data_IF_090783269097
#
_entry.id   IF_090783269097
#
_cell.length_a   1.000
_cell.length_b   1.000
_cell.length_c   1.000
_cell.angle_alpha   90.00
_cell.angle_beta   90.00
_cell.angle_gamma   90.00
#
_symmetry.space_group_name_H-M   'P 1'
#
loop_
_entity.id
_entity.type
_entity.pdbx_description
1 polymer ?
#
# COMPACT_ATOMS: atom_id res chain seq x y z
N UNK A 1 -8.92 31.66 -7.98
CA UNK A 1 -8.22 31.22 -6.53
C UNK A 1 -6.80 30.80 -6.10
N UNK A 2 -6.04 30.67 -6.15
CA UNK A 2 -4.77 29.97 -5.42
C UNK A 2 -4.83 29.63 -4.11
N UNK A 3 -4.70 28.58 -3.90
CA UNK A 3 -4.96 27.93 -2.82
C UNK A 3 -6.18 26.83 -2.31
N UNK A 4 -7.08 26.75 -3.31
CA UNK A 4 -8.53 26.29 -3.00
C UNK A 4 -8.47 24.87 -4.12
N UNK A 5 -8.95 23.64 -4.03
CA UNK A 5 -9.14 22.14 -4.78
C UNK A 5 -9.48 21.59 -3.64
N UNK A 6 -9.25 20.36 -4.61
CA UNK A 6 -9.35 18.70 -3.92
C UNK A 6 -8.29 18.62 -3.59
N UNK A 7 -7.62 18.22 -2.63
CA UNK A 7 -5.70 17.71 -2.11
C UNK A 7 -5.87 16.37 -1.50
N UNK A 8 -6.20 15.32 -2.14
CA UNK A 8 -5.97 13.86 -1.40
C UNK A 8 -4.26 13.81 -0.92
N UNK A 9 -4.19 14.04 0.30
CA UNK A 9 -2.99 13.22 0.98
C UNK A 9 -2.58 12.23 1.09
N UNK A 10 -1.50 11.79 -0.21
CA UNK A 10 -1.45 10.38 -0.77
C UNK A 10 -0.45 9.53 0.85
N UNK A 11 -0.48 8.67 0.87
CA UNK A 11 0.71 8.50 2.02
C UNK A 11 2.19 7.66 1.94
N UNK A 12 2.00 6.94 0.58
CA UNK A 12 3.47 5.91 0.48
C UNK A 12 4.23 7.02 -0.92
N UNK A 13 5.42 7.40 -1.03
CA UNK A 13 6.11 7.96 -1.49
C UNK A 13 5.61 8.21 -2.91
N UNK A 14 5.52 7.05 -3.64
CA UNK A 14 4.98 6.81 -5.43
C UNK A 14 3.80 5.94 -5.39
N UNK A 15 2.88 5.74 -4.59
CA UNK A 15 1.52 5.35 -4.88
C UNK A 15 0.93 6.07 -5.76
N UNK A 16 0.84 6.82 -5.69
CA UNK A 16 0.50 7.88 -6.95
C UNK A 16 0.83 7.27 -8.03
N UNK A 17 2.07 7.38 -8.54
CA UNK A 17 3.11 7.12 -9.60
C UNK A 17 2.67 5.64 -9.91
N UNK A 18 2.67 4.58 -9.25
CA UNK A 18 2.40 2.92 -9.29
C UNK A 18 0.74 3.32 -10.16
N UNK A 19 -0.30 3.78 -9.66
CA UNK A 19 -1.12 3.63 -9.97
C UNK A 19 -1.18 4.88 -11.65
N UNK A 20 -0.63 6.02 -11.42
CA UNK A 20 -0.53 6.33 -12.66
C UNK A 20 0.66 5.11 -14.01
N UNK A 21 1.31 4.55 -14.13
CA UNK A 21 1.93 3.69 -14.74
C UNK A 21 1.08 2.14 -14.89
N UNK A 22 -0.05 1.53 -13.87
CA UNK A 22 -0.84 1.08 -14.33
C UNK A 22 -0.63 -0.30 -13.58
N UNK A 23 -0.39 0.20 -12.00
CA UNK A 23 -0.23 -0.80 -11.15
C UNK A 23 -1.62 -1.18 -10.36
N UNK A 24 -2.80 -1.63 -11.39
CA UNK A 24 -3.74 -2.05 -10.74
C UNK A 24 -4.69 -3.21 -11.25
N UNK A 25 -5.47 -3.81 -10.81
CA UNK A 25 -6.38 -4.87 -11.41
C UNK A 25 -7.12 -5.26 -13.07
N UNK A 26 -7.29 -3.34 -13.31
CA UNK A 26 -8.28 -2.92 -14.28
C UNK A 26 -6.67 -1.46 -14.95
N UNK A 27 -6.48 -1.54 -16.34
CA UNK A 27 -6.10 -0.84 -16.82
C UNK A 27 -6.70 0.35 -17.37
N UNK A 28 -6.29 1.50 -17.54
CA UNK A 28 -7.40 2.64 -18.43
C UNK A 28 -7.21 2.04 -20.10
N UNK A 29 -8.26 1.99 -20.88
CA UNK A 29 -8.48 1.73 -22.43
C UNK A 29 -6.97 2.05 -23.22
N UNK A 30 -7.14 3.62 -22.97
CA UNK A 30 -6.02 4.42 -23.71
C UNK A 30 -4.32 3.31 -23.26
N UNK A 31 -3.88 3.28 -22.20
CA UNK A 31 -2.57 2.60 -21.69
C UNK A 31 -2.54 1.31 -22.51
N UNK A 32 -3.80 0.73 -22.24
CA UNK A 32 -4.12 -0.81 -23.13
C UNK A 32 -3.58 -0.86 -23.83
N UNK A 33 -4.61 -0.33 -24.59
CA UNK A 33 -4.33 0.16 -26.19
C UNK A 33 -2.93 0.29 -26.90
N UNK A 34 -2.37 1.29 -26.37
CA UNK A 34 -0.76 1.94 -26.68
C UNK A 34 -0.18 0.64 -25.77
N UNK A 35 0.20 0.20 -25.03
CA UNK A 35 1.14 -0.71 -24.75
C UNK A 35 1.21 -2.14 -25.58
N UNK A 36 -0.46 -2.66 -25.88
CA UNK A 36 -0.66 -3.00 -27.44
C UNK A 36 0.37 -2.96 -28.65
N UNK A 37 -0.21 -1.49 -28.86
CA UNK A 37 0.44 -1.14 -30.53
C UNK A 37 1.80 -0.78 -30.34
N UNK A 38 2.10 -0.04 -29.04
CA UNK A 38 3.69 0.46 -29.08
C UNK A 38 5.01 -0.74 -28.74
N UNK A 39 4.21 -1.97 -27.83
CA UNK A 39 5.01 -3.28 -27.60
C UNK A 39 5.27 -4.38 -27.97
N UNK A 40 3.97 -4.25 -29.19
CA UNK A 40 3.89 -5.64 -29.71
C UNK A 40 3.39 -6.51 -29.30
N UNK A 41 2.56 -6.55 -27.61
CA UNK A 41 2.29 -7.23 -27.33
C UNK A 41 0.53 -7.69 -27.33
N UNK A 42 0.46 -9.07 -27.06
CA UNK A 42 -1.44 -9.14 -26.75
C UNK A 42 -1.64 -9.76 -24.99
N UNK A 43 -1.67 -8.60 -24.58
CA UNK A 43 -2.38 -8.46 -23.48
C UNK A 43 -3.61 -9.35 -22.65
N UNK A 44 -3.90 -9.84 -21.43
CA UNK A 44 -5.46 -10.40 -21.23
C UNK A 44 -6.32 -9.68 -21.24
N UNK A 45 -7.74 -10.27 -21.48
CA UNK A 45 -8.82 -9.09 -21.08
C UNK A 45 -9.43 -9.02 -20.23
N UNK A 46 -9.26 -10.43 -19.50
CA UNK A 46 -9.75 -10.45 -18.04
C UNK A 46 -9.49 -9.94 -17.18
N UNK A 47 -10.35 -9.65 -16.28
CA UNK A 47 -10.45 -8.37 -15.01
C UNK A 47 -9.37 -9.31 -13.74
N UNK A 48 -8.38 -8.54 -13.80
CA UNK A 48 -7.23 -8.89 -12.44
C UNK A 48 -8.29 -8.93 -11.03
N UNK A 49 -7.57 -9.10 -10.69
CA UNK A 49 -7.96 -9.34 -8.78
C UNK A 49 -7.33 -8.41 -7.96
N UNK A 50 -8.40 -7.66 -7.01
CA UNK A 50 -7.74 -6.50 -6.06
C UNK A 50 -6.79 -7.64 -4.97
N UNK A 51 -6.30 -6.56 -4.07
CA UNK A 51 -5.91 -7.08 -3.01
C UNK A 51 -6.43 -7.97 -2.25
N UNK A 52 -7.71 -8.05 -1.78
CA UNK A 52 -8.70 -8.98 -0.70
C UNK A 52 -8.90 -9.71 -1.96
N UNK A 53 -9.39 -9.83 -3.09
CA UNK A 53 -9.67 -10.60 -4.18
C UNK A 53 -8.62 -12.08 -4.46
N UNK A 54 -7.83 -11.02 -4.02
CA UNK A 54 -6.11 -12.22 -4.23
C UNK A 54 -6.26 -12.80 -2.86
N UNK A 55 -6.36 -12.43 -1.98
CA UNK A 55 -6.02 -13.37 -0.27
C UNK A 55 -7.42 -14.63 -0.49
N UNK A 56 -8.36 -13.82 -0.83
CA UNK A 56 -10.11 -14.87 -1.09
C UNK A 56 -9.79 -15.93 -1.50
N UNK A 57 -8.88 -15.86 -3.14
CA UNK A 57 -8.84 -16.54 -3.65
C UNK A 57 -7.56 -17.91 -3.27
N UNK A 58 -6.77 -17.17 -2.36
CA UNK A 58 -5.56 -17.45 -2.14
C UNK A 58 -5.93 -18.75 -0.84
N UNK A 59 -6.95 -18.33 -0.11
CA UNK A 59 -7.56 -19.09 0.83
C UNK A 59 -8.35 -19.78 0.21
N UNK A 60 -9.19 -19.94 -0.94
CA UNK A 60 -9.69 -21.02 -1.75
C UNK A 60 -8.86 -22.36 -2.41
N UNK A 61 -7.69 -22.29 -2.16
CA UNK A 61 -6.44 -22.76 -2.61
C UNK A 61 -6.23 -22.48 -4.42
N UNK A 62 -6.63 -21.30 -4.84
CA UNK A 62 -6.62 -20.72 -6.45
C UNK A 62 -5.74 -20.10 -6.70
N UNK A 63 -4.38 -19.33 -5.92
CA UNK A 63 -3.27 -18.95 -6.36
C UNK A 63 -1.98 -20.46 -5.75
N UNK A 64 -1.36 -20.93 -7.26
CA UNK A 64 -0.19 -21.69 -6.63
C UNK A 64 1.11 -20.59 -6.97
N UNK A 65 1.15 -19.00 -7.02
CA UNK A 65 2.25 -18.48 -6.92
C UNK A 65 2.20 -17.02 -6.58
N UNK A 66 2.73 -16.60 -5.43
CA UNK A 66 2.55 -14.83 -5.36
C UNK A 66 3.92 -14.18 -5.43
N UNK A 67 4.21 -13.56 -5.94
CA UNK A 67 5.55 -12.71 -5.74
C UNK A 67 5.41 -11.14 -5.59
N UNK A 68 6.11 -10.92 -4.42
CA UNK A 68 6.05 -10.10 -3.39
C UNK A 68 6.93 -8.73 -3.83
N UNK A 69 6.64 -7.87 -4.88
CA UNK A 69 7.63 -6.70 -4.74
C UNK A 69 7.77 -5.79 -3.55
N UNK A 70 8.53 -5.81 -2.47
CA UNK A 70 8.64 -4.76 -1.38
C UNK A 70 7.32 -5.13 -1.03
N UNK A 71 6.88 -3.98 0.29
CA UNK A 71 6.31 -4.07 1.27
C UNK A 71 6.26 -5.34 2.26
N UNK A 72 4.72 -5.92 3.05
CA UNK A 72 4.59 -6.30 4.20
C UNK A 72 2.79 -6.68 3.49
N UNK A 73 2.25 -7.69 2.86
CA UNK A 73 1.11 -7.88 2.77
C UNK A 73 0.25 -8.54 3.75
N UNK A 74 0.79 -9.61 4.90
CA UNK A 74 0.68 -9.82 5.78
C UNK A 74 0.70 -8.43 6.89
N UNK A 75 1.42 -7.93 7.15
CA UNK A 75 1.35 -6.84 8.42
C UNK A 75 0.37 -5.62 7.55
N UNK A 76 0.01 -5.79 6.26
CA UNK A 76 -1.00 -4.25 5.78
C UNK A 76 -2.24 -5.21 5.59
N UNK A 77 -2.69 -6.28 5.46
CA UNK A 77 -4.15 -6.97 5.75
C UNK A 77 -4.43 -7.16 7.16
N UNK A 78 -5.94 -6.54 6.98
CA UNK A 78 -6.93 -6.45 8.15
C UNK A 78 -7.19 -8.58 8.41
N UNK A 79 -7.73 -8.53 9.95
CA UNK A 79 -7.61 -9.90 9.92
C UNK A 79 -6.31 -10.92 9.88
N UNK A 80 -5.21 -10.33 11.01
CA UNK A 80 -3.86 -11.19 11.16
C UNK A 80 -4.16 -12.65 10.38
N UNK A 81 -4.65 -13.10 11.58
CA UNK A 81 -5.20 -14.66 11.32
C UNK A 81 -6.00 -15.14 9.98
N UNK A 82 -6.55 -14.68 9.59
CA UNK A 82 -7.15 -14.77 8.22
C UNK A 82 -5.59 -14.32 7.41
N UNK A 83 -4.84 -13.53 7.59
CA UNK A 83 -4.25 -12.98 6.18
C UNK A 83 -2.85 -13.99 6.03
N UNK A 84 -2.56 -13.84 7.44
CA UNK A 84 -1.67 -15.85 7.77
C UNK A 84 -2.41 -17.21 7.01
N UNK A 85 -3.27 -17.25 7.29
CA UNK A 85 -4.10 -18.79 6.84
C UNK A 85 -4.26 -18.79 4.95
N UNK A 86 -4.43 -17.38 4.47
CA UNK A 86 -4.79 -16.86 3.16
C UNK A 86 -2.83 -17.31 2.38
N UNK A 87 -2.14 -16.79 3.11
CA UNK A 87 -0.73 -16.46 2.35
C UNK A 87 0.03 -18.29 2.90
N UNK A 88 -0.75 -18.64 3.75
CA UNK A 88 -0.25 -20.79 3.30
C UNK A 88 -1.09 -21.19 2.96
N UNK A 89 -2.16 -20.67 2.41
CA UNK A 89 -2.89 -21.66 0.97
C UNK A 89 -2.17 -21.55 -0.25
N UNK A 90 -0.79 -20.57 -0.13
CA UNK A 90 -0.03 -21.01 -1.39
C UNK A 90 1.15 -21.73 -1.86
N UNK A 91 1.18 -22.07 -2.62
CA UNK A 91 2.44 -22.64 -3.09
C UNK A 91 3.68 -22.12 -2.66
N UNK A 92 3.95 -21.42 -3.55
CA UNK A 92 5.14 -20.90 -3.20
C UNK A 92 4.96 -19.26 -3.36
N UNK A 93 5.83 -18.64 -2.04
CA UNK A 93 5.37 -17.20 -2.06
C UNK A 93 7.31 -16.62 -2.23
N UNK A 94 7.39 -15.35 -3.24
CA UNK A 94 8.74 -14.84 -3.42
C UNK A 94 8.65 -13.76 -2.92
N UNK A 95 9.58 -13.28 -1.89
CA UNK A 95 9.79 -11.79 -1.39
C UNK A 95 10.61 -11.19 -1.57
N UNK A 96 10.85 -9.86 -2.52
CA UNK A 96 11.78 -9.19 -2.73
C UNK A 96 11.61 -8.28 -1.68
N UNK A 97 12.39 -8.00 -0.97
CA UNK A 97 12.13 -6.80 0.02
C UNK A 97 13.96 -6.18 0.55
N UNK A 98 14.15 -4.99 0.66
CA UNK A 98 15.09 -4.61 1.20
C UNK A 98 15.46 -4.53 2.71
N UNK A 99 15.02 -4.83 3.74
CA UNK A 99 14.84 -5.18 5.09
C UNK A 99 13.61 -6.22 5.63
N UNK A 100 13.99 -7.59 6.26
CA UNK A 100 13.17 -7.92 6.95
C UNK A 100 11.93 -7.75 7.66
N UNK A 101 10.81 -8.16 7.33
CA UNK A 101 9.51 -7.58 8.27
C UNK A 101 8.09 -9.08 8.38
N UNK A 102 7.19 -8.46 9.36
CA UNK A 102 6.69 -9.49 9.74
C UNK A 102 6.06 -10.47 8.77
N UNK A 103 6.09 -10.18 7.51
CA UNK A 103 5.40 -11.08 6.68
C UNK A 103 6.13 -12.22 6.23
N UNK A 104 8.10 -12.16 6.17
CA UNK A 104 8.95 -13.07 6.42
C UNK A 104 8.84 -14.10 7.83
N UNK A 105 7.67 -14.04 8.75
CA UNK A 105 7.83 -14.82 9.77
C UNK A 105 6.13 -15.50 9.70
N UNK A 106 5.65 -14.61 9.43
CA UNK A 106 3.71 -14.96 9.25
C UNK A 106 2.90 -14.83 8.22
N UNK A 107 3.66 -14.59 7.42
CA UNK A 107 3.09 -14.90 5.78
C UNK A 107 3.57 -15.47 5.43
N UNK A 108 3.50 -16.65 5.26
CA UNK A 108 4.59 -17.91 4.71
C UNK A 108 3.69 -18.38 4.02
N UNK A 109 4.19 -19.42 2.76
CA UNK A 109 3.46 -19.86 1.83
C UNK A 109 3.82 -21.58 2.11
N UNK A 110 3.50 -22.60 1.41
CA UNK A 110 4.27 -23.96 1.75
C UNK A 110 5.53 -23.73 1.16
N UNK A 111 5.57 -22.95 0.70
CA UNK A 111 7.32 -22.74 -0.15
C UNK A 111 7.67 -21.03 -0.15
N UNK A 112 8.49 -20.61 0.77
CA UNK A 112 8.55 -19.45 0.96
C UNK A 112 10.58 -18.83 0.42
N UNK A 113 10.51 -18.14 -0.44
CA UNK A 113 11.63 -17.42 -0.51
C UNK A 113 11.42 -15.74 -0.62
N UNK A 114 12.64 -15.72 0.70
CA UNK A 114 12.96 -14.37 0.77
C UNK A 114 14.25 -13.93 0.12
N UNK A 115 14.45 -13.02 -1.00
CA UNK A 115 15.64 -12.41 -1.33
C UNK A 115 15.45 -11.01 -1.80
N UNK A 116 16.40 -10.60 -0.72
CA UNK A 116 17.08 -9.17 -0.29
C UNK A 116 17.41 -8.37 -1.79
N UNK A 117 16.63 -7.25 -2.31
CA UNK A 117 17.09 -5.98 -3.18
C UNK A 117 17.37 -5.06 -2.52
N UNK A 118 17.95 -4.20 -3.57
CA UNK A 118 19.15 -2.78 -3.63
C UNK A 118 17.80 -1.72 -2.85
N UNK A 119 17.88 -1.03 -1.94
CA UNK A 119 16.68 0.07 -1.65
C UNK A 119 17.21 1.25 -2.72
N UNK A 120 16.14 1.89 -2.85
CA UNK A 120 16.40 3.33 -3.86
C UNK A 120 17.50 3.73 -3.70
N UNK A 121 18.00 4.14 -2.82
CA UNK A 121 19.16 4.88 -1.88
C UNK A 121 20.47 4.26 -2.54
N UNK A 122 20.61 3.01 -3.11
CA UNK A 122 21.36 2.39 -3.23
C UNK A 122 21.36 1.26 -4.91
N UNK A 123 20.45 1.99 -5.39
CA UNK A 123 20.33 1.93 -6.75
C UNK A 123 21.13 2.73 -7.51
N UNK A 124 21.84 1.44 -8.32
CA UNK A 124 22.96 2.03 -9.65
C UNK A 124 22.49 3.07 -10.43
N UNK A 125 21.36 2.96 -10.73
CA UNK A 125 20.34 4.32 -12.11
C UNK A 125 19.70 4.61 -11.27
N UNK A 126 19.66 6.00 -12.30
CA UNK A 126 18.45 7.00 -11.66
C UNK A 126 16.84 6.73 -12.02
N UNK A 127 15.99 6.55 -10.80
CA UNK A 127 14.56 6.11 -10.98
C UNK A 127 13.95 7.21 -10.81
N UNK A 128 12.31 7.26 -11.25
CA UNK A 128 11.30 8.29 -11.02
C UNK A 128 10.62 8.28 -10.07
N UNK A 129 10.20 9.08 -9.54
CA UNK A 129 8.90 9.25 -9.10
C UNK A 129 8.19 9.83 -9.20
N UNK A 130 6.70 9.72 -8.99
CA UNK A 130 5.21 11.13 -8.83
C UNK A 130 5.02 11.06 -7.64
N UNK A 131 5.28 12.48 -7.24
CA UNK A 131 5.13 12.83 -5.78
C UNK A 131 3.11 12.82 -5.91
N UNK A 132 2.79 12.97 -4.27
CA UNK A 132 1.07 13.18 -3.72
C UNK A 132 1.02 14.43 -4.71
N UNK A 133 1.25 15.22 -5.32
CA UNK A 133 1.42 16.58 -5.92
C UNK A 133 1.09 16.39 -7.54
N UNK A 134 0.96 15.37 -8.02
CA UNK A 134 1.25 14.63 -9.58
C UNK A 134 2.65 15.43 -10.36
N UNK A 135 3.41 15.28 -9.30
CA UNK A 135 4.86 16.29 -9.89
C UNK A 135 5.97 14.96 -10.07
N UNK A 136 6.58 14.46 -11.11
CA UNK A 136 7.29 13.91 -11.33
C UNK A 136 9.06 13.91 -11.10
N UNK A 137 9.54 13.33 -10.04
CA UNK A 137 11.14 13.61 -10.15
C UNK A 137 12.10 12.25 -10.51
N UNK A 138 12.89 13.18 -10.45
CA UNK A 138 14.38 11.67 -11.26
C UNK A 138 15.37 12.32 -10.01
N UNK A 139 15.56 10.87 -9.29
CA UNK A 139 16.46 10.82 -8.35
C UNK A 139 17.52 9.61 -8.47
N UNK A 140 18.98 10.35 -8.46
CA UNK A 140 19.99 9.30 -8.54
C UNK A 140 19.98 8.47 -7.39
N UNK A 141 20.37 6.94 -7.11
CA UNK A 141 20.43 6.52 -6.10
C UNK A 141 22.10 6.14 -5.58
N UNK A 142 22.62 5.11 -5.14
CA UNK A 142 23.96 5.26 -4.28
C UNK A 142 24.66 4.04 -4.53
N UNK A 143 25.58 3.41 -3.78
CA UNK A 143 26.25 2.72 -3.40
C UNK A 143 26.21 1.61 -2.83
N UNK A 144 25.78 0.63 -3.39
CA UNK A 144 25.53 -0.84 -2.44
C UNK A 144 25.79 -0.82 -1.50
N UNK A 145 25.40 -0.62 0.27
CA UNK A 145 25.95 -1.21 1.04
C UNK A 145 26.35 -3.09 1.48
N UNK A 146 25.58 -3.64 0.75
CA UNK A 146 26.17 -4.99 0.56
C UNK A 146 26.32 -5.28 -0.74
N UNK A 147 27.31 -6.80 -0.59
CA UNK A 147 26.98 -7.48 -1.93
C UNK A 147 25.87 -8.53 -1.94
N UNK A 148 25.47 -8.54 -2.72
CA UNK A 148 24.05 -9.72 -3.09
C UNK A 148 23.14 -9.25 -3.91
N UNK A 149 22.27 -8.39 -2.87
CA UNK A 149 21.22 -7.88 -3.17
C UNK A 149 21.06 -7.04 -4.88
N UNK A 150 19.70 -7.25 -5.19
CA UNK A 150 20.15 -6.47 -6.80
C UNK A 150 18.75 -5.60 -6.99
N UNK A 151 18.73 -4.88 -7.79
CA UNK A 151 17.95 -4.07 -8.95
C UNK A 151 16.48 -4.98 -8.71
N UNK A 152 15.52 -4.40 -8.33
CA UNK A 152 14.30 -4.56 -8.47
C UNK A 152 14.32 -4.64 -10.29
N UNK A 153 14.48 -3.86 -10.61
CA UNK A 153 14.04 -3.70 -12.28
C UNK A 153 15.13 -4.91 -13.24
N UNK A 154 16.30 -4.80 -12.53
CA UNK A 154 16.88 -6.19 -13.03
C UNK A 154 16.42 -7.23 -12.84
N UNK A 155 15.92 -7.67 -11.77
CA UNK A 155 15.47 -9.21 -11.49
C UNK A 155 13.88 -8.73 -11.98
N UNK A 156 13.24 -8.18 -12.38
CA UNK A 156 12.05 -8.16 -13.38
C UNK A 156 12.07 -8.52 -14.60
N UNK A 157 13.24 -7.81 -14.87
CA UNK A 157 13.65 -7.96 -16.58
C UNK A 157 14.24 -9.55 -16.96
N UNK A 158 15.21 -9.72 -15.83
CA UNK A 158 16.07 -11.31 -16.31
C UNK A 158 14.77 -12.96 -15.69
N UNK A 159 13.79 -12.47 -15.09
CA UNK A 159 12.81 -13.12 -15.12
C UNK A 159 11.64 -12.95 -16.39
N UNK A 160 11.73 -12.02 -16.88
CA UNK A 160 10.59 -11.92 -18.21
C UNK A 160 11.41 -12.43 -19.27
N UNK A 161 12.93 -12.52 -19.46
CA UNK A 161 13.61 -12.92 -20.50
C UNK A 161 13.54 -14.18 -20.17
N UNK A 162 13.71 -14.84 -18.92
CA UNK A 162 13.91 -16.13 -18.51
C UNK A 162 12.66 -16.85 -18.80
N UNK A 163 11.43 -16.46 -18.70
CA UNK A 163 10.21 -17.38 -18.76
C UNK A 163 9.77 -16.60 -20.00
N UNK A 164 10.03 -15.97 -20.90
CA UNK A 164 9.40 -15.41 -22.21
C UNK A 164 10.45 -15.53 -23.08
N UNK A 165 11.48 -15.57 -23.21
CA UNK A 165 12.94 -15.77 -23.75
C UNK A 165 12.82 -14.57 -25.04
N UNK A 166 14.05 -14.81 -25.83
CA UNK A 166 14.89 -13.89 -26.38
C UNK A 166 14.03 -13.20 -27.33
N UNK A 167 12.84 -14.44 -27.83
CA UNK A 167 12.30 -13.75 -28.80
C UNK A 167 10.63 -13.10 -28.38
N UNK A 168 10.52 -12.93 -27.52
CA UNK A 168 9.40 -12.11 -27.29
C UNK A 168 9.48 -10.47 -27.52
N UNK A 169 8.42 -9.98 -27.37
CA UNK A 169 8.01 -8.71 -28.33
C UNK A 169 8.86 -7.48 -27.36
N UNK A 170 8.63 -7.76 -26.67
CA UNK A 170 9.61 -7.10 -25.40
C UNK A 170 11.19 -7.22 -25.50
N UNK A 171 12.01 -6.35 -25.60
CA UNK A 171 13.57 -6.66 -25.27
C UNK A 171 14.06 -6.77 -23.73
N UNK A 172 13.35 -8.03 -22.97
CA UNK A 172 13.67 -7.76 -21.68
C UNK A 172 15.38 -7.03 -21.33
N UNK A 173 16.23 -7.78 -22.03
CA UNK A 173 17.45 -7.82 -21.69
C UNK A 173 17.70 -6.13 -22.00
N UNK A 174 17.64 -5.28 -23.01
CA UNK A 174 17.37 -3.81 -22.83
C UNK A 174 16.91 -3.01 -21.64
N UNK A 175 15.62 -3.55 -21.75
CA UNK A 175 15.06 -3.30 -20.08
C UNK A 175 15.54 -3.59 -18.80
N UNK A 176 16.47 -4.44 -18.78
CA UNK A 176 17.30 -4.90 -17.21
C UNK A 176 18.31 -3.97 -17.34
N UNK A 177 19.02 -3.82 -18.64
CA UNK A 177 20.17 -3.11 -18.87
C UNK A 177 19.89 -1.34 -18.80
N UNK A 178 18.74 -0.61 -18.40
CA UNK A 178 18.77 0.40 -18.89
C UNK A 178 17.38 0.79 -17.89
N UNK A 179 16.92 1.42 -17.25
CA UNK A 179 16.08 2.51 -16.54
C UNK A 179 15.59 3.45 -17.29
N UNK A 180 16.11 3.81 -18.56
CA UNK A 180 15.48 5.07 -19.24
C UNK A 180 15.15 4.38 -20.65
N UNK A 181 15.39 3.01 -20.42
CA UNK A 181 14.25 2.27 -21.75
C UNK A 181 12.86 1.68 -21.28
N UNK A 182 13.29 1.86 -19.96
CA UNK A 182 11.46 1.92 -18.92
C UNK A 182 10.76 2.98 -19.21
N UNK A 183 11.79 3.95 -19.01
CA UNK A 183 11.63 5.86 -18.86
C UNK A 183 10.41 5.69 -20.45
N UNK A 184 11.78 5.61 -21.14
CA UNK A 184 10.57 5.41 -22.86
C UNK A 184 9.93 4.94 -23.17
N UNK A 185 9.81 3.61 -22.55
CA UNK A 185 8.66 2.76 -22.56
C UNK A 185 7.33 3.31 -21.97
N UNK A 186 7.44 3.83 -20.92
CA UNK A 186 6.69 4.79 -19.80
C UNK A 186 5.70 5.58 -20.44
N UNK A 187 6.94 6.51 -21.61
CA UNK A 187 6.58 7.85 -22.55
C UNK A 187 5.87 7.96 -23.05
N UNK A 188 5.83 6.17 -23.62
CA UNK A 188 4.98 6.20 -25.38
C UNK A 188 4.04 5.35 -24.60
N UNK A 189 3.63 4.95 -23.66
CA UNK A 189 2.53 4.16 -23.32
C UNK A 189 1.76 5.08 -22.42
N UNK A 190 2.00 5.93 -21.47
CA UNK A 190 1.57 6.62 -20.23
C UNK A 190 1.29 8.03 -20.62
N UNK A 191 -0.26 7.96 -21.06
CA UNK A 191 -0.72 10.15 -21.27
C UNK A 191 0.29 10.69 -20.09
N UNK A 192 0.55 11.78 -20.53
CA UNK A 192 1.02 12.75 -19.36
C UNK A 192 2.76 12.89 -19.04
N UNK A 193 2.50 11.45 -19.31
CA UNK A 193 4.48 11.23 -19.10
C UNK A 193 5.34 10.87 -20.07
N UNK A 194 4.92 11.67 -21.12
CA UNK A 194 5.89 11.95 -22.44
C UNK A 194 7.21 12.33 -22.60
N UNK A 195 7.38 13.66 -21.05
CA UNK A 195 8.91 13.81 -20.66
C UNK A 195 9.54 13.42 -20.42
N UNK A 196 9.19 12.11 -19.49
CA UNK A 196 10.28 10.70 -19.24
C UNK A 196 11.19 10.39 -20.61
N UNK A 197 10.57 10.51 -21.69
CA UNK A 197 11.72 9.76 -22.69
C UNK A 197 13.28 10.76 -23.20
N UNK A 198 12.95 11.86 -22.43
CA UNK A 198 14.00 12.92 -22.61
C UNK A 198 14.87 13.23 -21.08
N UNK A 199 14.06 12.59 -20.03
CA UNK A 199 14.14 12.66 -18.58
C UNK A 199 15.91 13.10 -18.23
N UNK A 200 16.28 11.53 -18.57
CA UNK A 200 17.51 11.11 -18.52
C UNK A 200 18.87 12.24 -19.16
N UNK A 201 18.50 12.94 -19.92
CA UNK A 201 19.35 14.20 -20.80
C UNK A 201 19.24 15.19 -20.16
N UNK A 202 17.63 15.88 -20.18
CA UNK A 202 17.73 17.24 -19.51
C UNK A 202 17.57 17.12 -17.90
N UNK A 203 17.15 16.14 -17.38
CA UNK A 203 17.02 16.34 -15.69
C UNK A 203 16.11 17.38 -15.28
N UNK A 204 15.06 17.74 -16.22
CA UNK A 204 14.06 18.66 -16.01
C UNK A 204 12.80 17.71 -15.60
N UNK A 205 12.24 18.13 -14.37
CA UNK A 205 11.44 17.53 -13.42
C UNK A 205 10.05 18.09 -13.78
N UNK A 206 8.96 17.19 -13.78
CA UNK A 206 8.03 18.10 -14.37
C UNK A 206 6.60 17.95 -13.42
N UNK A 207 5.56 18.78 -13.51
CA UNK A 207 4.43 18.96 -13.10
C UNK A 207 2.95 17.88 -14.46
N UNK A 208 2.34 16.85 -14.12
CA UNK A 208 2.19 16.19 -15.17
C UNK A 208 0.58 17.13 -15.27
N UNK A 209 0.77 17.00 -16.49
CA UNK A 209 -0.53 18.09 -17.32
C UNK A 209 -2.10 17.65 -17.25
N UNK A 210 -3.03 18.51 -16.57
CA UNK A 210 -4.22 18.45 -16.53
C UNK A 210 -4.56 17.10 -15.35
N UNK A 211 -3.87 17.63 -14.23
CA UNK A 211 -4.12 16.91 -13.17
C UNK A 211 -4.57 18.32 -12.11
N UNK A 212 -3.93 19.37 -12.15
CA UNK A 212 -4.40 20.40 -11.37
C UNK A 212 -5.10 21.11 -12.17
N UNK A 213 -6.64 21.38 -11.76
CA UNK A 213 -7.76 22.25 -12.49
C UNK A 213 -7.54 24.15 -12.04
N UNK A 214 -7.09 24.44 -13.40
CA UNK A 214 -6.98 25.95 -12.96
C UNK A 214 -8.22 26.37 -13.74
N UNK A 215 -9.13 26.16 -14.52
CA UNK A 215 -10.47 26.23 -14.60
C UNK A 215 -11.31 25.07 -14.37
N UNK A 216 -12.83 25.47 -14.04
CA UNK A 216 -13.96 24.32 -14.20
C UNK A 216 -14.22 23.34 -15.14
N UNK A 217 -13.07 22.53 -15.69
CA UNK A 217 -13.19 21.61 -16.51
C UNK A 217 -12.96 21.00 -16.48
N UNK A 218 -13.79 19.94 -16.09
CA UNK A 218 -14.07 18.59 -15.56
C UNK A 218 -13.87 16.83 -16.43
N UNK A 219 -12.94 15.86 -16.47
CA UNK A 219 -12.47 15.44 -17.00
C UNK A 219 -14.26 14.05 -16.91
N UNK A 220 -15.27 14.85 -17.49
CA UNK A 220 -16.63 14.17 -17.32
C UNK A 220 -17.01 14.24 -18.80
N UNK A 221 -18.26 13.43 -19.00
CA UNK A 221 -18.41 13.75 -20.71
C UNK A 221 -19.37 14.74 -20.79
N UNK A 222 -19.73 15.92 -19.86
CA UNK A 222 -20.47 16.93 -19.99
C UNK A 222 -19.57 17.86 -19.87
N UNK A 223 -18.26 17.87 -18.94
CA UNK A 223 -17.44 18.79 -18.66
C UNK A 223 -17.54 19.67 -17.11
N UNK A 224 -18.88 18.90 -16.57
CA UNK A 224 -19.12 19.52 -15.32
C UNK A 224 -18.62 18.82 -13.85
N UNK A 225 -18.48 19.23 -13.08
CA UNK A 225 -18.32 18.30 -11.49
C UNK A 225 -20.07 17.89 -11.17
N UNK A 226 -19.61 16.25 -11.27
CA UNK A 226 -21.01 15.92 -10.45
C UNK A 226 -20.97 16.15 -8.91
N UNK A 227 -22.35 16.43 -8.45
CA UNK A 227 -22.74 16.70 -7.02
C UNK A 227 -22.97 15.42 -6.50
N UNK A 228 -22.53 14.61 -5.65
CA UNK A 228 -23.05 13.35 -5.01
C UNK A 228 -23.81 13.51 -3.30
N UNK A 229 -25.09 13.34 -3.27
CA UNK A 229 -25.29 12.97 -1.67
C UNK A 229 -24.81 12.10 -1.21
N UNK A 230 -23.91 11.47 -0.61
CA UNK A 230 -23.81 10.69 0.54
C UNK A 230 -24.51 10.05 1.83
N UNK A 231 -25.35 8.94 1.63
CA UNK A 231 -25.82 8.60 3.35
C UNK A 231 -24.76 8.81 4.08
N UNK A 232 -25.23 9.55 5.64
CA UNK A 232 -24.67 9.23 6.63
C UNK A 232 -24.67 7.58 7.22
N UNK A 233 -23.80 6.47 7.44
CA UNK A 233 -24.08 5.60 7.84
C UNK A 233 -24.58 5.56 9.37
N UNK A 234 -25.56 4.95 9.55
CA UNK A 234 -26.44 4.36 10.49
C UNK A 234 -25.50 3.55 11.26
N UNK A 235 -25.05 3.83 12.99
CA UNK A 235 -23.98 3.14 13.57
C UNK A 235 -24.84 2.36 14.42
N UNK A 236 -24.89 1.13 14.62
CA UNK A 236 -25.48 0.40 16.18
C UNK A 236 -24.66 0.93 17.22
N UNK A 237 -25.67 0.82 18.74
CA UNK A 237 -24.67 1.76 19.60
C UNK A 237 -24.23 0.48 20.22
N UNK A 238 -23.14 1.27 21.40
CA UNK A 238 -21.98 0.56 21.53
C UNK A 238 -22.56 -0.06 22.85
N UNK A 239 -22.20 -1.26 23.69
CA UNK A 239 -22.31 -2.02 24.32
C UNK A 239 -21.94 -1.46 25.82
N UNK A 240 -21.55 -1.66 26.71
CA UNK A 240 -21.28 -0.97 27.86
C UNK A 240 -20.11 -1.33 28.27
N UNK A 241 -19.39 -2.29 27.81
CA UNK A 241 -18.11 -2.61 27.81
C UNK A 241 -17.19 -1.81 26.24
N UNK A 242 -17.88 -1.80 25.14
CA UNK A 242 -17.18 -1.45 23.85
C UNK A 242 -16.64 -0.26 23.85
N UNK A 243 -16.12 0.29 22.68
CA UNK A 243 -15.46 1.24 21.92
C UNK A 243 -15.39 0.90 20.44
N UNK A 244 -15.44 1.82 19.91
CA UNK A 244 -15.11 2.01 18.37
C UNK A 244 -13.31 2.19 17.92
N UNK A 245 -12.37 1.55 17.86
CA UNK A 245 -11.10 1.23 17.44
C UNK A 245 -10.95 1.93 16.21
N UNK A 246 -9.92 2.99 16.31
CA UNK A 246 -8.96 3.34 14.67
C UNK A 246 -7.95 2.85 14.83
N UNK A 247 -6.84 2.18 14.28
CA UNK A 247 -5.85 1.60 13.48
C UNK A 247 -5.09 2.98 13.49
N UNK A 248 -3.54 3.28 14.15
CA UNK A 248 -3.11 4.92 14.03
C UNK A 248 -0.97 4.12 13.37
N UNK A 249 -0.87 5.30 13.01
CA UNK A 249 0.99 4.90 12.96
C UNK A 249 1.02 6.33 14.19
N UNK A 250 2.65 5.89 14.29
CA UNK A 250 2.79 6.66 14.95
C UNK A 250 4.32 7.49 14.31
N UNK A 251 4.81 8.46 14.60
CA UNK A 251 5.85 9.28 14.12
C UNK A 251 7.31 8.35 13.44
N UNK A 252 7.72 7.76 14.66
CA UNK A 252 8.55 6.66 14.34
C UNK A 252 8.46 5.06 13.60
N UNK A 253 7.38 5.64 12.79
CA UNK A 253 6.95 4.57 11.86
C UNK A 253 6.82 5.08 10.26
N UNK A 254 7.26 4.19 9.48
CA UNK A 254 6.74 4.35 7.98
C UNK A 254 6.26 2.95 8.06
N UNK A 255 4.47 3.60 7.56
CA UNK A 255 3.73 1.99 6.89
C UNK A 255 3.69 1.00 7.88
N UNK A 256 3.78 -0.46 7.40
CA UNK A 256 4.32 -1.63 8.31
C UNK A 256 5.47 -1.40 8.92
N UNK A 257 6.79 -0.83 8.97
CA UNK A 257 7.90 -0.87 9.53
C UNK A 257 7.91 0.18 10.40
N UNK A 258 8.58 -0.51 11.67
CA UNK A 258 8.53 0.25 13.20
C UNK A 258 9.74 0.53 12.81
N UNK A 259 10.14 1.57 13.21
CA UNK A 259 11.53 1.85 13.89
C UNK A 259 11.63 2.24 14.83
N UNK A 260 10.52 2.76 15.95
CA UNK A 260 10.59 2.92 17.45
C UNK A 260 9.38 2.70 17.82
N UNK A 261 9.72 2.17 19.10
CA UNK A 261 8.12 1.55 20.33
C UNK A 261 7.58 3.03 20.67
N UNK A 262 8.17 4.10 20.65
CA UNK A 262 8.13 5.25 21.28
C UNK A 262 7.15 6.29 20.43
N UNK A 263 5.99 6.80 20.73
CA UNK A 263 5.40 7.61 20.30
C UNK A 263 5.46 8.83 21.24
N UNK A 264 6.25 10.04 20.93
CA UNK A 264 6.24 11.70 21.09
C UNK A 264 5.03 12.04 21.17
N UNK A 265 4.32 12.11 20.23
CA UNK A 265 2.75 12.70 19.88
C UNK A 265 1.64 12.52 21.21
N UNK A 266 2.16 11.32 21.40
CA UNK A 266 0.81 10.83 22.49
C UNK A 266 1.75 10.19 23.67
N UNK A 267 2.37 10.20 23.96
CA UNK A 267 3.34 9.94 25.21
C UNK A 267 3.40 8.65 25.96
N UNK A 268 3.66 7.89 24.64
CA UNK A 268 3.88 6.76 25.11
C UNK A 268 5.39 5.75 24.88
N UNK A 269 5.74 4.78 25.00
CA UNK A 269 6.99 4.21 25.48
C UNK A 269 6.86 3.07 24.64
N UNK A 270 5.25 2.77 24.05
CA UNK A 270 5.30 1.06 23.52
C UNK A 270 3.63 1.36 22.60
N UNK A 271 4.21 0.06 21.99
CA UNK A 271 2.85 0.27 21.04
C UNK A 271 1.96 -0.98 21.20
N UNK A 272 1.74 -1.82 22.31
CA UNK A 272 0.69 -2.81 22.71
C UNK A 272 0.40 -1.99 24.00
N UNK A 273 -0.72 -0.78 23.23
CA UNK A 273 -1.67 0.06 24.35
C UNK A 273 -2.74 0.44 23.93
N UNK A 274 -3.95 0.86 24.52
CA UNK A 274 -5.08 1.01 23.77
C UNK A 274 -4.78 2.57 24.46
N UNK A 275 -5.38 3.19 23.22
CA UNK A 275 -5.59 4.41 24.06
C UNK A 275 -7.00 4.91 24.37
N UNK A 276 -7.30 5.48 25.31
CA UNK A 276 -8.99 5.90 25.58
C UNK A 276 -8.69 7.57 26.43
N UNK A 277 -10.33 7.78 26.08
CA UNK A 277 -10.30 9.37 26.70
C UNK A 277 -10.57 8.75 28.38
N UNK A 278 -10.78 9.40 29.23
CA UNK A 278 -10.57 9.64 30.42
C UNK A 278 -11.92 8.94 31.03
N UNK A 279 -12.88 9.94 30.03
CA UNK A 279 -14.50 9.21 30.46
C UNK A 279 -14.65 7.54 30.49
N UNK A 280 -14.09 7.58 29.10
CA UNK A 280 -14.30 6.00 28.80
C UNK A 280 -13.68 5.13 29.87
N UNK A 281 -12.02 5.35 30.16
CA UNK A 281 -11.49 5.12 31.32
C UNK A 281 -12.15 4.87 32.48
N UNK A 282 -12.62 5.92 33.03
CA UNK A 282 -13.81 6.03 34.34
C UNK A 282 -14.74 4.93 34.37
N UNK A 283 -15.48 4.78 32.71
CA UNK A 283 -17.02 4.23 32.87
C UNK A 283 -16.90 2.82 32.78
N UNK A 284 -15.73 2.42 32.68
CA UNK A 284 -14.96 0.95 32.66
C UNK A 284 -14.27 0.70 33.34
N UNK A 285 -14.07 1.58 34.32
CA UNK A 285 -13.64 1.51 36.06
C UNK A 285 -11.96 0.65 35.52
N UNK A 286 -10.96 1.19 34.58
CA UNK A 286 -9.90 0.89 34.80
C UNK A 286 -8.77 1.43 34.93
N UNK A 287 -7.53 1.18 34.82
CA UNK A 287 -6.69 1.83 35.50
C UNK A 287 -5.44 1.58 34.48
N UNK A 288 -4.94 2.92 34.77
CA UNK A 288 -3.77 3.35 33.91
C UNK A 288 -2.51 2.33 33.63
N UNK A 289 -1.64 1.87 33.02
CA UNK A 289 -1.08 0.62 32.89
C UNK A 289 -2.00 -0.45 33.27
N UNK A 290 -2.95 -1.00 33.46
CA UNK A 290 -4.11 -1.81 33.22
C UNK A 290 -3.32 -2.95 32.72
N UNK A 291 -3.45 -4.39 32.38
CA UNK A 291 -2.96 -5.11 31.17
C UNK A 291 -4.60 -5.29 31.35
N UNK A 292 -4.92 -5.43 30.16
CA UNK A 292 -6.51 -5.76 29.25
C UNK A 292 -6.62 -6.58 27.77
N UNK A 293 -7.50 -7.26 27.95
CA UNK A 293 -7.96 -8.18 26.47
C UNK A 293 -8.73 -6.92 25.55
N UNK A 294 -8.12 -6.64 24.45
CA UNK A 294 -9.42 -6.06 23.77
C UNK A 294 -9.91 -6.85 22.82
N UNK A 295 -10.76 -7.02 22.37
CA UNK A 295 -11.69 -8.18 21.51
C UNK A 295 -12.30 -7.70 20.48
N UNK A 296 -12.55 -8.30 19.34
CA UNK A 296 -13.26 -7.84 18.42
C UNK A 296 -13.96 -9.35 17.57
N UNK A 297 -14.89 -8.86 16.77
CA UNK A 297 -15.02 -10.21 15.81
C UNK A 297 -14.41 -11.14 15.03
N UNK A 298 -13.04 -10.87 15.16
CA UNK A 298 -11.83 -11.35 14.21
C UNK A 298 -10.91 -11.94 15.21
N UNK A 299 -10.78 -11.10 16.29
CA UNK A 299 -9.36 -11.47 17.50
C UNK A 299 -9.35 -10.98 18.39
N UNK A 300 -8.04 -10.99 19.10
CA UNK A 300 -8.33 -10.37 20.35
C UNK A 300 -6.71 -9.83 20.89
N UNK A 301 -6.20 -8.96 21.43
CA UNK A 301 -4.69 -8.80 21.71
C UNK A 301 -4.80 -8.25 23.29
N UNK A 302 -3.60 -8.38 23.78
CA UNK A 302 -3.40 -8.17 24.85
C UNK A 302 -2.85 -6.80 25.21
N UNK A 303 -3.39 -5.71 25.52
CA UNK A 303 -2.64 -4.09 26.18
C UNK A 303 -2.41 -3.68 26.84
N UNK A 304 -1.80 -2.96 27.32
CA UNK A 304 -2.29 -1.90 28.46
C UNK A 304 -2.82 -0.71 28.23
N UNK A 305 -3.58 -0.20 29.16
CA UNK A 305 -4.44 0.93 29.22
C UNK A 305 -3.48 2.18 29.18
N UNK A 306 -3.72 3.09 28.12
CA UNK A 306 -2.69 4.37 28.42
C UNK A 306 -4.31 5.46 28.17
N UNK A 307 -3.99 6.94 28.68
CA UNK A 307 -5.35 7.70 28.35
C UNK A 307 -4.22 8.74 27.22
N UNK A 308 -5.61 8.93 26.53
CA UNK A 308 -5.00 9.95 25.32
C UNK A 308 -6.34 10.88 24.71
N UNK A 309 -6.64 11.81 24.36
CA UNK A 309 -6.82 12.85 24.04
C UNK A 309 -8.05 12.14 23.06
N UNK A 310 -8.67 11.08 23.21
CA UNK A 310 -9.90 10.30 22.12
C UNK A 310 -11.03 11.16 22.12
N UNK A 311 -12.17 11.43 21.47
CA UNK A 311 -13.39 11.20 21.55
C UNK A 311 -13.84 10.08 22.19
N UNK A 312 -14.54 10.37 23.37
CA UNK A 312 -15.56 9.15 24.50
C UNK A 312 -16.37 8.10 23.60
N UNK A 313 -16.35 7.13 23.59
CA UNK A 313 -16.92 6.70 23.15
C UNK A 313 -15.87 5.49 22.04
N UNK A 314 -14.20 6.03 21.78
CA UNK A 314 -13.28 5.78 20.49
C UNK A 314 -12.65 5.34 21.21
N UNK A 315 -11.42 4.26 20.58
CA UNK A 315 -10.07 4.16 21.00
C UNK A 315 -9.12 4.04 20.30
N UNK A 316 -7.71 4.56 20.11
CA UNK A 316 -6.86 4.04 19.25
C UNK A 316 -5.81 2.84 19.86
N UNK A 317 -5.20 2.14 18.43
CA UNK A 317 -4.17 1.26 18.77
C UNK A 317 -3.60 1.45 17.38
N UNK A 318 -1.90 0.78 17.39
CA UNK A 318 -1.27 1.34 16.47
C UNK A 318 -1.46 -0.19 15.57
N UNK A 319 -1.07 0.54 14.13
CA UNK A 319 -0.52 -0.07 13.18
C UNK A 319 0.36 -0.63 13.26
N UNK A 320 1.29 -2.08 12.61
CA UNK A 320 -0.19 -2.89 11.86
C UNK A 320 -0.29 -4.19 13.38
N UNK A 321 0.22 -4.13 14.23
CA UNK A 321 -0.06 -4.63 15.25
C UNK A 321 -1.78 -5.11 15.52
N UNK A 322 -2.39 -3.50 15.27
CA UNK A 322 -4.18 -3.89 16.23
C UNK A 322 -4.92 -4.13 14.75
N UNK A 323 -4.32 -4.95 13.59
CA UNK A 323 -4.66 -5.11 12.64
C UNK A 323 -5.21 -6.68 12.69
N UNK A 324 -4.54 -7.65 13.60
CA UNK A 324 -5.35 -8.82 14.10
C UNK A 324 -7.01 -8.66 15.11
N UNK A 325 -7.27 -7.20 15.29
CA UNK A 325 -8.37 -6.78 15.66
C UNK A 325 -9.31 -6.52 14.24
N UNK A 326 -9.25 -5.84 12.91
CA UNK A 326 -9.73 -5.55 12.18
C UNK A 326 -10.51 -6.34 11.41
N UNK A 327 -11.76 -5.92 11.37
CA UNK A 327 -11.96 -6.85 10.38
C UNK A 327 -12.03 -6.81 8.49
N UNK A 328 -12.82 -7.66 7.84
CA UNK A 328 -12.40 -7.63 6.63
C UNK A 328 -13.78 -6.88 5.67
N UNK A 329 -14.55 -6.49 6.85
CA UNK A 329 -15.49 -5.52 5.90
C UNK A 329 -14.95 -4.78 4.90
N UNK A 330 -15.45 -4.01 3.57
CA UNK A 330 -14.89 -3.37 2.53
C UNK A 330 -16.25 -2.62 2.42
N UNK A 331 -15.31 -1.55 1.96
CA UNK A 331 -16.32 -0.66 0.86
C UNK A 331 -16.49 -0.91 -0.26
N UNK A 332 -17.94 -1.04 -0.80
CA UNK A 332 -18.40 -1.87 -1.70
C UNK A 332 -17.92 -1.22 -3.26
N UNK A 333 -17.03 -0.38 -3.18
CA UNK A 333 -16.83 0.76 -4.35
C UNK A 333 -15.16 0.59 -4.23
N UNK A 334 -14.91 1.08 -2.93
CA UNK A 334 -12.96 1.01 -3.31
C UNK A 334 -12.61 0.08 -3.04
N UNK A 335 -13.14 -1.08 -1.87
CA UNK A 335 -12.79 -2.66 -1.66
C UNK A 335 -11.99 -2.52 -0.62
N UNK A 336 -11.92 -1.32 -0.55
CA UNK A 336 -10.77 -1.03 1.02
C UNK A 336 -11.96 -1.33 2.65
N UNK A 337 -10.51 -2.44 3.05
CA UNK A 337 -10.91 -2.35 4.53
C UNK A 337 -11.02 -0.81 5.75
N UNK A 338 -11.97 -1.49 6.40
CA UNK A 338 -12.39 -0.36 7.42
C UNK A 338 -11.62 -0.18 8.55
N UNK A 339 -10.21 -0.24 8.76
CA UNK A 339 -9.23 0.18 9.46
C UNK A 339 -9.42 1.09 10.46
N UNK A 340 -10.37 1.94 10.12
CA UNK A 340 -10.89 3.27 11.46
C UNK A 340 -12.13 3.42 11.95
N UNK A 341 -13.03 2.50 11.68
CA UNK A 341 -13.99 2.07 13.06
C UNK A 341 -14.41 0.57 12.95
N UNK A 342 -13.66 -0.21 13.70
CA UNK A 342 -13.76 -1.34 14.33
C UNK A 342 -14.31 -1.40 15.57
N UNK A 343 -15.50 -2.42 16.18
CA UNK A 343 -16.32 -2.53 17.43
C UNK A 343 -15.44 -3.32 18.18
N UNK A 344 -15.01 -3.10 19.44
CA UNK A 344 -14.22 -3.56 19.78
C UNK A 344 -14.54 -3.75 21.45
N UNK A 345 -14.40 -4.64 22.23
CA UNK A 345 -15.18 -5.11 23.78
C UNK A 345 -13.98 -4.50 24.22
N UNK A 346 -13.88 -4.53 25.77
CA UNK A 346 -12.20 -4.30 26.50
C UNK A 346 -12.82 -5.45 27.98
N UNK A 347 -12.35 -6.46 28.21
CA UNK A 347 -12.39 -7.34 29.04
C UNK A 347 -10.71 -7.13 30.61
#
# INVERSE_FOLDING_TARGET
FPGAGLLPLRGHSNVQGLGTVGVTPKLKDEVFARLQDRLGVKLPTTPGMDTMACMERATQGGIGAAWCLGGNLFGSNPDAAYAGRALAGIDQIVYLNTTLNTGHVHGLGKETWVLPVLARDEEPQPTTQESMFSFVRLSDGGAARHEGPRSEVRIVAELGRAVLGDASAIDWAAMGASHGRVREAIAACVPGLEPLADIDRTKHEFQIAGRDLTEPKFKTADGRAHLAVAPVPREAPLGARELRLMTIRSEGQFNSVVYEDHDRYRGTERRDVILVAPEDRARLGLAIDQQVVVRSAVGEMRVRVREFAVRPGNAAMYYPEANILVPRDLDPESRTPAFKNVRVAID
#
